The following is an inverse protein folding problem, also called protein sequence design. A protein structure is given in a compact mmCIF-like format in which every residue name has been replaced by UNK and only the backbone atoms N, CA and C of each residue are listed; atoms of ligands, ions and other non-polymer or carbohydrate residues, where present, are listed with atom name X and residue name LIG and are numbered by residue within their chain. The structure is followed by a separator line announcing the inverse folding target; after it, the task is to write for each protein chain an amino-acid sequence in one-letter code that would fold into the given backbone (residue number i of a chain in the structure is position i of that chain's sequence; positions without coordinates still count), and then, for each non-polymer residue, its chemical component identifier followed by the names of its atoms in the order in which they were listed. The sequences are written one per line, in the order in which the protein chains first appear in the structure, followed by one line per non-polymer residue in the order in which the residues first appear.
data_IF_932391867626
#
_entry.id   IF_932391867626
#
_cell.length_a   1.000
_cell.length_b   1.000
_cell.length_c   1.000
_cell.angle_alpha   90.00
_cell.angle_beta   90.00
_cell.angle_gamma   90.00
#
_symmetry.space_group_name_H-M   'P 1'
#
loop_
_entity.id
_entity.type
_entity.pdbx_description
1 polymer ?
#
# COMPACT_ATOMS: atom_id res chain seq x y z
N UNK A 1 -70.60 -56.66 9.32
CA UNK A 1 -68.79 -56.37 8.74
C UNK A 1 -68.27 -55.15 8.77
N UNK A 2 -67.16 -54.51 8.93
CA UNK A 2 -66.29 -53.31 8.51
C UNK A 2 -66.87 -52.32 7.70
N UNK A 3 -66.61 -51.21 7.69
CA UNK A 3 -65.60 -49.85 6.90
C UNK A 3 -65.94 -48.92 8.20
N UNK A 4 -64.58 -48.90 9.09
CA UNK A 4 -64.28 -47.51 9.60
C UNK A 4 -63.23 -47.08 8.42
N UNK A 5 -63.62 -45.23 8.52
CA UNK A 5 -62.95 -44.57 7.53
C UNK A 5 -62.40 -44.15 8.36
N UNK A 6 -60.95 -43.90 7.97
CA UNK A 6 -59.66 -43.59 8.56
C UNK A 6 -59.32 -41.95 7.89
N UNK A 7 -59.36 -40.90 8.36
CA UNK A 7 -59.55 -39.82 7.86
C UNK A 7 -57.79 -39.54 8.20
N UNK A 8 -56.39 -39.32 7.05
CA UNK A 8 -55.24 -39.23 7.63
C UNK A 8 -55.41 -37.66 7.40
N UNK A 9 -54.74 -36.92 8.31
CA UNK A 9 -54.49 -35.85 8.28
C UNK A 9 -53.19 -35.41 7.66
N UNK A 10 -52.66 -35.10 6.51
CA UNK A 10 -51.55 -34.58 6.24
C UNK A 10 -51.38 -33.51 6.39
N UNK A 11 -50.40 -33.31 7.21
CA UNK A 11 -49.70 -32.10 8.02
C UNK A 11 -48.48 -31.50 7.04
N UNK A 12 -49.32 -30.79 6.04
CA UNK A 12 -47.44 -29.95 5.23
C UNK A 12 -47.16 -29.34 5.80
N UNK A 13 -45.97 -29.69 6.68
CA UNK A 13 -44.89 -28.81 7.32
C UNK A 13 -44.10 -28.33 6.37
N UNK A 14 -44.95 -27.13 5.68
CA UNK A 14 -43.46 -26.15 4.94
C UNK A 14 -42.54 -25.95 5.76
N UNK A 15 -41.61 -26.68 5.84
CA UNK A 15 -39.72 -26.27 6.66
C UNK A 15 -40.07 -24.77 5.66
N UNK A 16 -40.28 -23.55 6.28
CA UNK A 16 -39.70 -22.40 5.75
C UNK A 16 -38.05 -22.31 6.07
N UNK A 17 -37.43 -22.60 5.46
CA UNK A 17 -36.17 -22.70 4.58
C UNK A 17 -36.09 -21.39 4.98
N UNK A 18 -35.61 -20.71 6.07
CA UNK A 18 -34.72 -19.69 6.92
C UNK A 18 -33.60 -19.10 5.92
N UNK A 19 -33.10 -19.05 4.38
CA UNK A 19 -32.32 -18.79 4.09
C UNK A 19 -32.61 -17.39 3.70
N UNK A 20 -32.85 -16.48 5.01
CA UNK A 20 -32.40 -14.84 4.56
C UNK A 20 -31.62 -14.71 4.09
N UNK A 21 -31.56 -14.66 2.44
CA UNK A 21 -30.48 -13.99 1.99
C UNK A 21 -29.71 -12.87 2.50
N UNK A 22 -28.67 -12.18 2.39
CA UNK A 22 -28.19 -11.42 3.15
C UNK A 22 -28.40 -9.80 2.44
N UNK A 23 -29.29 -9.75 1.43
CA UNK A 23 -30.00 -8.51 1.12
C UNK A 23 -31.04 -8.09 1.56
N UNK A 24 -31.73 -8.71 2.90
CA UNK A 24 -32.86 -8.40 3.46
C UNK A 24 -32.23 -7.46 4.82
N UNK A 25 -30.79 -7.42 4.98
CA UNK A 25 -30.15 -6.99 5.85
C UNK A 25 -29.35 -5.39 5.52
N UNK A 26 -29.68 -4.95 4.27
CA UNK A 26 -29.44 -4.06 3.87
C UNK A 26 -27.90 -3.91 3.89
N UNK A 27 -26.98 -4.62 3.72
CA UNK A 27 -25.37 -4.64 3.59
C UNK A 27 -25.04 -4.81 2.51
N UNK A 28 -24.88 -3.82 1.40
CA UNK A 28 -24.33 -3.20 0.54
C UNK A 28 -22.90 -3.36 0.47
N UNK A 29 -22.04 -3.97 -0.51
CA UNK A 29 -20.74 -4.11 -0.72
C UNK A 29 -20.12 -2.80 -0.86
N UNK A 30 -19.24 -2.56 -0.02
CA UNK A 30 -17.93 -1.26 -0.70
C UNK A 30 -16.92 -1.42 -1.55
N UNK A 31 -16.88 -0.61 -2.24
CA UNK A 31 -15.47 -0.49 -2.95
C UNK A 31 -15.02 0.20 -2.75
N UNK A 32 -13.44 0.22 -2.11
CA UNK A 32 -12.28 0.72 -1.22
C UNK A 32 -11.52 1.13 -2.65
N UNK A 33 -10.96 1.91 -2.48
CA UNK A 33 -9.84 2.27 -3.78
C UNK A 33 -8.97 2.98 -2.94
N UNK A 34 -7.75 2.36 -3.62
CA UNK A 34 -6.00 2.37 -2.81
C UNK A 34 -5.16 2.78 -3.99
N UNK A 35 -4.23 3.94 -3.82
CA UNK A 35 -3.39 4.06 -4.69
C UNK A 35 -2.02 4.74 -3.81
N UNK A 36 -1.40 3.31 -4.83
CA UNK A 36 0.03 3.34 -4.41
C UNK A 36 1.03 4.25 -5.04
N UNK A 37 2.12 5.29 -4.96
CA UNK A 37 2.87 6.36 -5.17
C UNK A 37 4.42 5.94 -4.88
N UNK A 38 5.48 5.48 -6.19
CA UNK A 38 6.55 5.43 -5.89
C UNK A 38 7.68 5.57 -6.82
N UNK A 39 8.96 4.24 -6.45
CA UNK A 39 9.64 3.99 -7.36
C UNK A 39 9.96 2.10 -7.78
N UNK A 40 10.98 1.98 -7.88
CA UNK A 40 11.30 0.57 -7.60
C UNK A 40 10.56 -0.46 -6.63
N UNK A 41 10.48 0.10 -5.40
CA UNK A 41 10.13 -0.10 -4.00
C UNK A 41 8.94 -0.39 -4.00
N UNK A 42 8.14 0.23 -4.97
CA UNK A 42 6.44 -0.01 -4.64
C UNK A 42 6.09 -0.80 -5.90
N UNK A 43 6.90 -0.60 -6.71
CA UNK A 43 6.36 -1.22 -8.29
C UNK A 43 6.67 -2.90 -8.13
N UNK A 44 7.89 -3.27 -6.80
CA UNK A 44 8.15 -4.78 -7.12
C UNK A 44 8.83 -5.40 -8.19
N UNK A 45 10.27 -4.29 -8.21
CA UNK A 45 11.18 -4.78 -9.14
C UNK A 45 11.75 -6.10 -8.59
N UNK A 46 11.90 -7.24 -9.85
CA UNK A 46 12.86 -8.39 -9.52
C UNK A 46 11.69 -9.26 -8.52
N UNK A 47 10.67 -8.75 -8.34
CA UNK A 47 9.30 -9.87 -7.67
C UNK A 47 8.49 -10.18 -8.70
N UNK A 48 7.18 -10.56 -8.41
CA UNK A 48 5.91 -11.35 -9.43
C UNK A 48 5.31 -10.49 -9.02
N UNK A 49 4.28 -9.83 -10.05
CA UNK A 49 3.34 -8.59 -10.15
C UNK A 49 2.57 -8.49 -8.91
N UNK A 50 2.01 -9.80 -8.08
CA UNK A 50 1.67 -9.95 -6.98
C UNK A 50 2.34 -10.23 -5.52
N UNK A 51 3.64 -9.84 -6.18
CA UNK A 51 4.58 -9.66 -4.97
C UNK A 51 4.79 -8.82 -3.97
N UNK A 52 4.50 -7.48 -4.64
CA UNK A 52 4.57 -6.32 -3.84
C UNK A 52 3.96 -5.74 -2.87
N UNK A 53 4.57 -4.98 -2.11
CA UNK A 53 3.65 -4.51 -1.19
C UNK A 53 2.11 -3.66 -1.27
N UNK A 54 2.22 -3.49 -2.49
CA UNK A 54 0.84 -2.93 -2.91
C UNK A 54 -0.34 -3.39 -2.68
N UNK A 55 0.25 -5.09 -3.80
CA UNK A 55 -0.50 -6.22 -4.44
C UNK A 55 -1.23 -6.69 -2.60
N UNK A 56 0.06 -6.98 -2.20
CA UNK A 56 -0.07 -8.34 -0.46
C UNK A 56 -0.73 -7.28 0.34
N UNK A 57 -0.96 -5.97 0.31
CA UNK A 57 -1.62 -5.15 1.37
C UNK A 57 -3.07 -5.38 0.69
N UNK A 58 -3.51 -5.19 -0.69
CA UNK A 58 -4.96 -5.22 -0.84
C UNK A 58 -5.10 -6.74 -0.57
N UNK A 59 -4.86 -7.82 -0.73
CA UNK A 59 -4.98 -8.94 -0.13
C UNK A 59 -5.46 -9.52 0.82
N UNK A 60 -4.09 -8.94 1.95
CA UNK A 60 -4.83 -8.98 3.35
C UNK A 60 -5.75 -8.04 3.75
N UNK A 61 -5.99 -6.74 3.26
CA UNK A 61 -7.74 -5.74 3.81
C UNK A 61 -8.41 -6.78 2.96
N UNK A 62 -8.79 -7.18 1.69
CA UNK A 62 -9.88 -8.34 0.83
C UNK A 62 -10.21 -9.41 1.62
N UNK A 63 -9.26 -10.12 2.04
CA UNK A 63 -9.30 -11.01 2.87
C UNK A 63 -9.74 -10.68 4.13
N UNK A 64 -9.99 -9.38 4.85
CA UNK A 64 -10.31 -8.98 6.43
C UNK A 64 -11.83 -8.50 5.88
N UNK A 65 -12.04 -7.93 4.83
CA UNK A 65 -13.10 -6.94 4.41
C UNK A 65 -14.61 -8.17 3.98
N UNK A 66 -13.56 -8.81 3.47
CA UNK A 66 -14.96 -10.51 3.14
C UNK A 66 -15.70 -9.77 2.03
N UNK A 67 -16.71 -9.40 1.83
CA UNK A 67 -18.09 -9.02 0.84
C UNK A 67 -17.14 -7.94 0.34
N UNK A 68 -16.77 -6.66 0.66
CA UNK A 68 -16.80 -5.66 0.27
C UNK A 68 -15.26 -5.96 -0.88
N UNK A 69 -15.00 -5.09 -2.10
CA UNK A 69 -13.98 -5.03 -2.94
C UNK A 69 -12.64 -4.08 -2.63
N UNK A 70 -11.43 -4.36 -2.60
CA UNK A 70 -10.46 -3.80 -2.72
C UNK A 70 -9.64 -3.81 -4.04
N UNK A 71 -9.97 -2.27 -4.12
CA UNK A 71 -9.25 -2.30 -5.67
C UNK A 71 -7.58 -1.30 -5.70
N UNK A 72 -6.96 -1.61 -6.16
CA UNK A 72 -5.67 -1.06 -5.90
C UNK A 72 -4.99 -0.54 -6.90
N UNK A 73 -4.60 0.43 -7.37
CA UNK A 73 -3.98 1.38 -8.39
C UNK A 73 -2.18 1.87 -8.27
N UNK A 74 -1.21 1.39 -8.91
CA UNK A 74 0.44 1.77 -9.05
C UNK A 74 0.24 2.63 -9.75
N UNK A 75 1.35 3.75 -9.28
CA UNK A 75 2.19 4.79 -10.14
C UNK A 75 3.25 4.99 -9.09
N UNK A 76 4.07 3.82 -10.21
CA UNK A 76 5.90 3.70 -9.99
C UNK A 76 6.31 3.13 -10.76
N UNK A 77 7.53 3.42 -11.30
CA UNK A 77 8.62 3.08 -12.44
C UNK A 77 9.91 2.75 -11.04
N UNK A 78 10.59 1.71 -11.98
CA UNK A 78 12.00 1.88 -11.41
C UNK A 78 12.99 2.99 -11.76
N UNK A 79 14.36 3.60 -10.56
CA UNK A 79 14.45 4.69 -10.78
C UNK A 79 14.35 5.94 -10.92
N UNK A 80 12.49 6.32 -10.56
CA UNK A 80 11.95 7.29 -10.26
C UNK A 80 13.02 8.56 -8.96
N UNK A 81 13.05 8.97 -9.04
CA UNK A 81 13.10 10.06 -7.97
C UNK A 81 11.85 11.41 -7.96
N UNK A 82 11.94 11.83 -6.36
CA UNK A 82 10.73 12.76 -6.43
C UNK A 82 10.68 13.51 -7.29
N UNK A 83 11.33 14.43 -8.46
CA UNK A 83 11.36 14.92 -9.52
C UNK A 83 10.60 14.39 -10.86
N UNK A 84 10.72 13.04 -11.03
CA UNK A 84 10.25 11.71 -11.89
C UNK A 84 8.87 12.06 -11.40
N UNK A 85 8.50 11.54 -10.25
CA UNK A 85 7.04 10.85 -9.84
C UNK A 85 6.37 12.12 -9.83
N UNK A 86 6.71 13.33 -9.34
CA UNK A 86 5.97 14.73 -9.65
C UNK A 86 5.61 15.05 -11.11
N UNK A 87 6.44 14.79 -11.92
CA UNK A 87 6.03 14.85 -13.43
C UNK A 87 4.98 13.99 -13.43
N UNK A 88 5.00 12.81 -13.57
CA UNK A 88 3.89 11.83 -13.80
C UNK A 88 2.74 12.05 -12.88
N UNK A 89 2.71 12.45 -12.05
CA UNK A 89 1.46 12.73 -11.25
C UNK A 89 1.00 13.79 -11.78
N UNK A 90 1.43 14.98 -11.96
CA UNK A 90 0.53 16.25 -12.45
C UNK A 90 -0.07 16.36 -13.36
N UNK A 91 0.00 15.33 -14.80
CA UNK A 91 -1.03 15.19 -15.71
C UNK A 91 -2.27 14.69 -14.85
N UNK A 92 -2.30 13.40 -14.22
CA UNK A 92 -3.48 13.03 -12.92
C UNK A 92 -4.21 13.92 -12.76
N UNK A 93 -3.56 14.68 -11.87
CA UNK A 93 -4.16 15.51 -10.70
C UNK A 93 -4.77 16.55 -11.86
N UNK A 94 -4.45 17.26 -13.17
CA UNK A 94 -4.51 18.00 -14.00
C UNK A 94 -5.94 17.47 -14.85
N UNK A 95 -6.16 15.86 -14.86
CA UNK A 95 -7.19 15.45 -15.30
C UNK A 95 -8.37 15.28 -14.34
N UNK A 96 -9.71 15.87 -15.08
CA UNK A 96 -10.74 16.06 -14.48
C UNK A 96 -11.61 15.15 -15.34
N UNK A 97 -11.45 14.44 -15.55
CA UNK A 97 -12.38 13.41 -16.30
C UNK A 97 -13.17 12.31 -14.91
N UNK A 98 -14.81 12.01 -15.23
CA UNK A 98 -15.31 11.46 -14.03
C UNK A 98 -14.55 10.06 -14.20
N UNK A 99 -13.59 9.40 -15.52
CA UNK A 99 -13.58 8.53 -15.64
C UNK A 99 -11.85 7.98 -15.06
N UNK A 100 -11.23 9.09 -13.95
CA UNK A 100 -10.12 8.80 -13.94
C UNK A 100 -9.87 8.49 -12.63
N UNK A 101 -9.41 6.77 -12.68
CA UNK A 101 -9.66 6.17 -11.56
C UNK A 101 -8.30 6.37 -10.76
N UNK A 102 -7.24 7.04 -10.72
CA UNK A 102 -6.53 7.59 -10.11
C UNK A 102 -6.51 8.32 -8.99
N UNK A 103 -8.00 9.49 -9.22
CA UNK A 103 -8.89 10.27 -8.14
C UNK A 103 -9.68 9.21 -7.08
N UNK A 104 -10.05 10.13 -6.04
CA UNK A 104 -10.77 9.68 -5.12
C UNK A 104 -10.39 8.78 -4.19
N UNK A 105 -9.08 8.28 -4.18
CA UNK A 105 -8.97 7.28 -3.59
C UNK A 105 -9.24 7.57 -1.74
N UNK A 106 -9.74 6.04 -1.18
CA UNK A 106 -9.87 6.15 -0.12
C UNK A 106 -8.75 5.74 1.10
N UNK A 107 -7.64 5.19 0.41
CA UNK A 107 -6.21 5.20 0.75
C UNK A 107 -5.01 5.67 -0.18
N UNK A 108 -4.30 6.90 0.20
CA UNK A 108 -3.11 6.88 -0.43
C UNK A 108 -1.56 6.26 -0.15
N UNK A 109 -0.72 5.57 -0.81
CA UNK A 109 0.54 5.15 0.16
C UNK A 109 1.66 5.49 -0.46
N UNK A 110 2.64 6.28 0.12
CA UNK A 110 4.05 7.14 -0.81
C UNK A 110 5.35 6.49 -0.16
N UNK A 111 5.79 5.69 -1.02
CA UNK A 111 7.18 5.59 -0.89
C UNK A 111 8.40 5.89 -1.73
N UNK A 112 9.21 7.02 -1.19
CA UNK A 112 9.80 7.29 -2.80
C UNK A 112 11.60 7.92 -1.40
N UNK A 113 12.12 8.31 -2.73
CA UNK A 113 13.65 8.96 -1.87
C UNK A 113 14.83 8.07 -2.37
N UNK A 114 14.90 6.72 -2.36
CA UNK A 114 15.77 6.07 -2.49
C UNK A 114 17.12 6.47 -4.01
N UNK A 115 16.07 6.34 -5.12
CA UNK A 115 16.94 7.08 -6.06
C UNK A 115 17.47 8.37 -6.13
N UNK A 116 16.66 9.84 -5.36
CA UNK A 116 17.58 10.56 -4.94
C UNK A 116 18.68 10.37 -4.46
N UNK A 117 18.70 9.81 -4.01
CA UNK A 117 20.27 9.67 -3.21
C UNK A 117 20.89 8.64 -3.74
N UNK A 118 20.68 7.30 -4.21
CA UNK A 118 21.49 6.56 -5.16
C UNK A 118 22.25 7.33 -6.46
N UNK A 119 21.15 8.80 -7.16
CA UNK A 119 21.90 9.28 -8.03
C UNK A 119 22.51 10.17 -7.61
N UNK A 120 23.10 10.67 -6.12
CA UNK A 120 23.82 11.58 -5.94
C UNK A 120 23.06 13.10 -5.82
N UNK A 121 21.69 13.05 -6.09
CA UNK A 121 20.73 14.47 -5.95
C UNK A 121 21.33 14.87 -5.05
N UNK A 122 20.95 16.45 -5.06
CA UNK A 122 21.25 17.13 -4.02
C UNK A 122 20.31 16.85 -2.82
N UNK A 123 20.61 17.07 -1.73
CA UNK A 123 19.25 16.92 -0.81
C UNK A 123 18.54 17.75 -0.43
N UNK A 124 18.50 18.90 -0.54
CA UNK A 124 18.02 20.16 -1.21
C UNK A 124 16.49 19.97 -1.48
N UNK A 125 17.00 19.00 -3.07
CA UNK A 125 16.27 18.70 -4.08
C UNK A 125 14.78 17.86 -3.48
N UNK A 126 15.39 16.95 -2.51
CA UNK A 126 14.35 16.30 -1.85
C UNK A 126 13.54 17.14 -0.54
N UNK A 127 14.31 17.89 0.00
CA UNK A 127 13.58 18.69 0.68
C UNK A 127 13.09 19.49 0.32
N UNK A 128 12.56 19.87 -1.15
CA UNK A 128 11.64 20.81 -1.39
C UNK A 128 10.39 20.09 -2.16
N UNK A 129 11.26 19.38 -2.63
CA UNK A 129 9.80 17.58 -3.55
C UNK A 129 9.28 17.11 -2.42
N UNK A 130 9.73 16.44 -1.70
CA UNK A 130 9.21 15.62 -0.66
C UNK A 130 7.98 16.24 -0.25
N UNK A 131 7.94 17.82 0.72
CA UNK A 131 6.58 18.13 1.13
C UNK A 131 5.65 18.03 0.12
N UNK A 132 5.96 18.59 -1.52
CA UNK A 132 5.50 18.90 -2.74
C UNK A 132 4.19 17.79 -3.10
N UNK A 133 5.07 16.81 -3.19
CA UNK A 133 4.51 15.46 -3.44
C UNK A 133 3.75 14.42 -1.81
N UNK A 134 3.76 15.20 -0.96
CA UNK A 134 2.81 14.66 0.14
C UNK A 134 1.84 15.68 -0.65
N UNK A 135 1.43 17.46 -0.54
CA UNK A 135 0.57 17.62 -0.93
C UNK A 135 -0.24 17.32 -1.85
N UNK A 136 0.28 16.74 -3.33
CA UNK A 136 -0.02 16.24 -4.28
C UNK A 136 -0.89 14.42 -3.93
N UNK A 137 -0.35 14.59 -3.13
CA UNK A 137 -0.66 12.60 -2.41
C UNK A 137 -2.26 12.44 -1.78
N UNK A 138 -2.24 13.72 -1.00
CA UNK A 138 -3.08 14.41 -0.37
C UNK A 138 -4.48 14.95 -1.41
N UNK A 139 -3.94 15.79 -2.09
CA UNK A 139 -4.56 15.47 -3.38
C UNK A 139 -5.70 14.52 -4.43
N UNK A 140 -5.05 13.14 -3.67
CA UNK A 140 -5.28 12.24 -4.67
C UNK A 140 -6.20 11.36 -3.77
N UNK A 141 -6.19 11.75 -2.41
CA UNK A 141 -7.58 11.40 -1.31
C UNK A 141 -8.56 11.70 -1.66
N UNK A 142 -9.54 10.91 -1.28
CA UNK A 142 -11.16 11.33 -1.78
C UNK A 142 -11.40 12.78 -0.64
N UNK A 143 -11.31 12.32 0.39
CA UNK A 143 -11.65 13.09 1.87
C UNK A 143 -10.69 14.46 1.28
N UNK A 144 -9.38 14.30 0.44
CA UNK A 144 -8.77 15.52 0.48
C UNK A 144 -7.76 15.80 1.74
N UNK A 145 -7.81 14.84 2.67
CA UNK A 145 -7.11 14.68 4.40
C UNK A 145 -5.49 14.11 3.92
N UNK A 146 -4.87 14.61 5.32
CA UNK A 146 -3.51 13.79 5.58
C UNK A 146 -3.88 12.48 6.00
N UNK A 147 -5.32 12.52 7.24
CA UNK A 147 -5.78 11.04 7.35
C UNK A 147 -5.86 10.24 6.57
N UNK A 148 -5.77 10.38 5.01
CA UNK A 148 -6.15 9.31 4.34
C UNK A 148 -4.86 8.60 3.59
N UNK A 149 -3.36 9.29 3.93
CA UNK A 149 -2.17 9.43 3.52
C UNK A 149 -1.51 8.45 4.46
N UNK A 150 -0.78 7.44 3.72
CA UNK A 150 0.49 6.65 4.45
C UNK A 150 2.15 7.02 4.25
N UNK A 151 2.64 7.74 4.79
CA UNK A 151 3.95 7.52 3.95
C UNK A 151 4.91 6.86 5.02
N UNK A 152 5.76 5.84 4.04
CA UNK A 152 6.33 4.92 4.40
C UNK A 152 8.09 4.91 3.84
N UNK A 153 8.84 4.34 5.42
CA UNK A 153 10.56 4.99 4.99
C UNK A 153 10.65 4.24 4.15
N UNK A 154 11.90 5.32 2.94
CA UNK A 154 12.45 4.75 2.44
C UNK A 154 13.41 3.08 2.66
N UNK A 155 13.67 2.61 1.98
CA UNK A 155 14.99 1.37 2.43
C UNK A 155 15.88 1.13 2.39
N UNK A 156 16.99 0.86 2.98
CA UNK A 156 18.25 0.56 3.46
C UNK A 156 19.21 0.07 2.66
N UNK A 157 19.20 0.05 1.51
CA UNK A 157 19.42 -0.96 0.24
C UNK A 157 21.01 -1.18 0.33
N UNK A 158 22.07 -0.74 1.53
CA UNK A 158 23.24 -0.64 1.97
C UNK A 158 23.36 -2.17 2.65
N UNK A 159 22.09 -3.10 2.64
CA UNK A 159 22.23 -4.41 3.73
C UNK A 159 21.87 -5.27 2.43
N UNK A 160 22.08 -5.46 1.26
CA UNK A 160 22.09 -5.59 0.22
C UNK A 160 23.86 -6.20 -0.44
N UNK A 161 23.24 -7.53 -1.15
CA UNK A 161 24.89 -7.57 -1.95
C UNK A 161 25.47 -6.92 -2.71
N UNK A 162 23.92 -6.02 -3.42
CA UNK A 162 24.51 -5.00 -4.13
C UNK A 162 24.55 -3.87 -3.33
N UNK A 163 24.29 -3.08 -2.51
CA UNK A 163 24.48 -2.06 -1.57
C UNK A 163 26.01 -2.32 -0.96
N UNK A 164 26.70 -3.81 -0.79
CA UNK A 164 27.54 -3.58 -0.32
C UNK A 164 28.64 -3.66 -1.49
N UNK A 165 28.65 -4.09 -3.16
CA UNK A 165 29.57 -4.11 -3.89
C UNK A 165 29.96 -2.63 -3.67
N UNK A 166 28.79 -1.39 -3.48
CA UNK A 166 29.24 0.16 -4.06
C UNK A 166 29.99 0.36 -3.03
N UNK A 167 30.50 1.56 -3.47
CA UNK A 167 32.01 2.12 -2.79
C UNK A 167 32.01 2.51 -1.80
N UNK A 168 30.60 3.21 -0.55
CA UNK A 168 30.55 3.29 0.76
C UNK A 168 29.17 3.11 1.57
N UNK A 169 29.26 1.52 1.50
CA UNK A 169 27.92 1.02 2.30
C UNK A 169 27.11 1.92 3.70
N UNK A 170 28.38 2.43 4.54
CA UNK A 170 28.50 3.24 5.66
C UNK A 170 27.69 4.43 5.40
N UNK A 171 28.03 5.07 4.20
CA UNK A 171 27.45 6.83 3.86
C UNK A 171 26.05 6.40 3.25
N UNK A 172 26.00 5.55 2.49
CA UNK A 172 24.29 5.44 1.88
C UNK A 172 23.45 5.08 3.20
N UNK A 173 23.98 4.28 4.37
CA UNK A 173 23.13 4.13 5.48
C UNK A 173 22.95 5.54 6.15
N UNK A 174 23.79 6.07 6.40
CA UNK A 174 23.55 7.50 7.38
C UNK A 174 23.19 8.64 5.99
N UNK A 175 23.07 8.47 4.66
CA UNK A 175 21.98 9.26 3.75
C UNK A 175 20.18 9.05 3.89
N UNK A 176 20.18 7.66 4.20
CA UNK A 176 19.16 6.37 3.90
C UNK A 176 18.26 7.31 5.46
N UNK A 177 19.07 7.33 6.63
CA UNK A 177 18.88 7.75 7.87
C UNK A 177 18.35 9.39 7.73
N UNK A 178 19.16 10.44 7.38
CA UNK A 178 18.61 11.84 6.97
C UNK A 178 17.38 11.85 6.20
N UNK A 179 17.42 10.88 4.87
CA UNK A 179 16.18 10.92 4.34
C UNK A 179 15.06 10.37 4.76
N UNK A 180 15.11 9.12 5.58
CA UNK A 180 13.98 9.09 6.45
C UNK A 180 13.64 9.86 7.63
N UNK A 181 14.54 10.48 8.77
CA UNK A 181 14.25 11.18 9.54
C UNK A 181 14.12 12.50 8.68
N UNK A 182 13.63 13.35 7.66
CA UNK A 182 13.53 14.27 7.30
C UNK A 182 11.46 13.95 6.74
N UNK A 183 11.59 12.91 6.52
CA UNK A 183 10.44 12.66 6.27
C UNK A 183 9.44 12.11 6.96
N UNK A 184 9.69 11.61 8.07
CA UNK A 184 9.08 11.16 9.40
C UNK A 184 9.48 12.68 10.10
N UNK A 185 9.82 13.45 10.59
CA UNK A 185 9.60 14.62 10.87
C UNK A 185 8.29 15.73 10.14
N UNK A 186 8.56 15.35 9.18
CA UNK A 186 7.29 16.62 8.06
C UNK A 186 6.19 15.69 8.04
N UNK A 187 6.02 14.35 8.08
CA UNK A 187 4.48 13.56 8.43
C UNK A 187 4.26 13.69 9.82
N UNK A 188 5.03 13.80 11.14
CA UNK A 188 4.85 13.98 12.53
C UNK A 188 3.98 15.04 12.21
N UNK A 189 5.14 16.62 11.90
CA UNK A 189 4.20 17.91 12.11
C UNK A 189 2.76 17.92 11.07
N UNK A 190 2.68 17.06 9.86
CA UNK A 190 1.38 17.33 9.20
C UNK A 190 0.17 16.20 9.60
N UNK A 191 0.23 15.64 10.63
CA UNK A 191 -0.25 14.52 11.17
C UNK A 191 -0.53 13.42 10.10
N UNK A 192 0.32 12.92 9.45
CA UNK A 192 0.15 12.25 8.60
C UNK A 192 1.04 10.76 9.22
N UNK A 193 0.39 9.21 8.77
CA UNK A 193 0.99 8.25 9.47
C UNK A 193 2.37 7.92 8.67
N UNK A 194 3.48 7.63 9.38
CA UNK A 194 4.48 7.53 9.29
C UNK A 194 5.34 6.05 9.64
N UNK A 195 5.19 5.12 8.65
CA UNK A 195 5.36 3.70 8.71
C UNK A 195 6.88 2.99 8.19
N UNK A 196 7.99 3.28 9.27
CA UNK A 196 9.38 2.34 9.07
C UNK A 196 9.39 1.28 9.19
N UNK A 197 10.48 0.59 7.71
CA UNK A 197 10.02 -0.19 7.22
C UNK A 197 11.87 -0.30 7.15
N UNK A 198 12.79 0.50 7.24
CA UNK A 198 14.11 0.75 6.90
C UNK A 198 14.57 -0.63 8.12
N UNK A 199 14.53 -0.83 9.22
CA UNK A 199 15.11 -1.88 10.04
C UNK A 199 14.84 -3.36 9.37
N UNK A 200 13.55 -3.75 8.87
CA UNK A 200 13.42 -4.57 7.96
C UNK A 200 14.52 -4.89 6.76
N UNK A 201 14.69 -3.69 6.02
CA UNK A 201 15.71 -4.27 5.25
C UNK A 201 16.98 -4.14 5.61
N UNK A 202 17.35 -3.55 6.36
CA UNK A 202 18.98 -3.66 7.29
C UNK A 202 19.39 -5.27 7.69
N UNK A 203 17.95 -6.00 8.06
CA UNK A 203 18.39 -7.42 8.18
C UNK A 203 18.88 -8.31 7.00
N UNK A 204 18.70 -7.64 5.49
CA UNK A 204 19.13 -8.48 4.33
C UNK A 204 20.32 -9.46 3.87
N UNK A 205 21.52 -8.65 4.88
CA UNK A 205 22.98 -9.34 5.02
C UNK A 205 22.81 -10.66 5.71
N UNK A 206 21.77 -10.43 7.18
CA UNK A 206 21.91 -11.68 8.07
C UNK A 206 20.50 -12.68 7.43
N UNK A 207 19.75 -12.19 6.94
CA UNK A 207 18.60 -13.28 6.60
C UNK A 207 18.95 -12.68 4.63
N UNK A 208 19.57 -13.23 3.68
CA UNK A 208 19.50 -13.24 2.64
C UNK A 208 18.01 -13.11 1.65
N UNK A 209 17.19 -14.32 2.65
CA UNK A 209 15.73 -14.29 1.77
C UNK A 209 15.01 -13.15 1.43
N UNK A 210 15.21 -11.85 2.47
CA UNK A 210 14.93 -10.76 2.68
C UNK A 210 15.52 -9.89 1.24
N UNK A 211 16.10 -10.49 0.55
CA UNK A 211 16.45 -9.57 -0.70
C UNK A 211 16.30 -10.70 -2.04
N UNK A 212 15.37 -9.84 -2.95
CA UNK A 212 15.29 -10.52 -4.16
C UNK A 212 16.84 -11.23 -4.86
N UNK A 213 16.56 -11.94 -6.52
CA UNK A 213 16.89 -12.23 -7.11
C UNK A 213 17.97 -11.17 -7.69
N UNK A 214 18.17 -10.01 -8.08
CA UNK A 214 18.98 -8.86 -8.74
C UNK A 214 19.92 -8.73 -7.20
N UNK A 215 19.50 -9.27 -6.33
CA UNK A 215 20.68 -8.95 -5.17
C UNK A 215 20.88 -7.43 -4.20
N UNK A 216 19.38 -6.81 -4.91
CA UNK A 216 19.06 -5.25 -4.65
C UNK A 216 18.16 -5.21 -3.89
N UNK A 217 16.60 -5.59 -4.21
CA UNK A 217 15.53 -4.81 -4.15
C UNK A 217 14.81 -5.88 -3.02
N UNK A 218 14.01 -6.16 -2.18
CA UNK A 218 13.11 -6.39 -1.03
C UNK A 218 12.31 -7.52 -1.66
N UNK A 219 12.60 -8.76 -1.90
CA UNK A 219 11.61 -9.74 -2.11
C UNK A 219 10.31 -9.82 -1.05
N UNK A 220 9.76 -10.68 -1.94
CA UNK A 220 7.96 -11.31 -1.64
C UNK A 220 8.46 -11.48 -0.47
N UNK A 221 9.13 -12.20 0.72
CA UNK A 221 9.07 -12.08 1.88
C UNK A 221 9.22 -10.76 2.75
N UNK A 222 9.95 -9.93 1.86
CA UNK A 222 10.02 -9.14 2.67
C UNK A 222 8.95 -8.07 2.80
N UNK A 223 8.36 -7.77 1.35
CA UNK A 223 6.91 -7.40 0.94
C UNK A 223 5.73 -7.32 1.81
N UNK A 224 6.13 -9.08 2.48
CA UNK A 224 5.12 -9.53 3.71
C UNK A 224 5.37 -8.69 4.94
N UNK A 225 6.66 -8.74 5.30
CA UNK A 225 6.68 -7.80 6.59
C UNK A 225 6.63 -6.44 6.26
N UNK A 226 6.73 -5.78 5.27
CA UNK A 226 6.22 -4.45 5.69
C UNK A 226 4.91 -4.24 5.23
N UNK A 227 4.34 -5.28 4.58
CA UNK A 227 2.53 -5.07 4.95
C UNK A 227 2.06 -5.72 6.39
N UNK A 228 2.84 -6.05 7.21
CA UNK A 228 2.25 -6.51 8.56
C UNK A 228 2.66 -5.10 9.17
N UNK A 229 3.43 -4.46 8.96
CA UNK A 229 3.52 -2.65 9.49
C UNK A 229 2.14 -1.60 8.88
N UNK A 230 2.32 -1.90 8.00
CA UNK A 230 1.34 -0.92 6.69
C UNK A 230 -0.39 -1.31 7.10
N UNK A 231 -0.56 -2.68 7.31
CA UNK A 231 -1.84 -3.18 7.07
C UNK A 231 -2.78 -2.44 8.67
N UNK A 232 -2.39 -2.63 9.48
CA UNK A 232 -3.07 -1.87 10.75
C UNK A 232 -3.83 -0.24 10.50
N UNK A 233 -2.71 -0.01 10.29
CA UNK A 233 -3.28 1.69 9.85
C UNK A 233 -4.03 2.12 8.71
N UNK A 234 -3.56 1.03 7.38
CA UNK A 234 -4.25 0.82 6.14
C UNK A 234 -6.01 0.63 6.59
N UNK A 235 -5.96 -0.52 7.59
CA UNK A 235 -7.38 -1.35 7.73
C UNK A 235 -7.93 0.27 8.47
N UNK A 236 -7.74 0.32 9.70
CA UNK A 236 -7.71 1.87 9.96
C UNK A 236 -8.86 2.87 9.55
N UNK A 237 -7.98 3.38 8.34
CA UNK A 237 -8.09 4.29 7.57
C UNK A 237 -9.47 4.08 6.20
N UNK A 238 -9.28 3.05 6.33
CA UNK A 238 -10.32 2.84 5.09
C UNK A 238 -11.78 2.71 5.92
N UNK A 239 -11.94 1.80 6.84
CA UNK A 239 -13.07 1.48 8.12
C UNK A 239 -13.65 3.13 8.69
N UNK A 240 -12.78 4.24 8.15
CA UNK A 240 -13.26 6.04 9.11
C UNK A 240 -14.36 6.30 8.42
#
# INVERSE_FOLDING_TARGET
MRKAILYIIIISVYSCDIFRDAEDMGIYPVNYKILSLGDSYTIGQSVCDECNFPMQLKDSLQNTLRIDTVNVEIIAVTGWTTTALINSVDPVLENNSPDNIFKENDLVTLLIGVNNQYQNRPFELYENEFPELVNKAISLTKSQSSNDLIVISIPDYAYTPFGQSGPNPSITSQEIDMYNTFAENHCLENGINFINITDITRQGLINPALVASDNLHPSELAYKKFVERIFPAALEKILD
#
